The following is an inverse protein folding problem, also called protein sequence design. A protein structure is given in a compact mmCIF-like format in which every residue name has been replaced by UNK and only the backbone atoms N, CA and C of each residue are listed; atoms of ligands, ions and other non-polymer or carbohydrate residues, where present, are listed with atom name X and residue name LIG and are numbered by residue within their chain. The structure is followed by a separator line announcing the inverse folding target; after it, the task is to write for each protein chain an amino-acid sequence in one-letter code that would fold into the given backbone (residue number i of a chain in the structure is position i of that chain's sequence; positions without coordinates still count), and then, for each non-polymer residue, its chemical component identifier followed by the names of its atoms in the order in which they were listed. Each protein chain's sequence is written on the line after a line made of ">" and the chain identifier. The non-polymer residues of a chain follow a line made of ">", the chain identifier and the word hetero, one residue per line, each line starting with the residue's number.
data_IF_585748754806
#
_entry.id   IF_585748754806
#
_cell.length_a   1.000
_cell.length_b   1.000
_cell.length_c   1.000
_cell.angle_alpha   90.00
_cell.angle_beta   90.00
_cell.angle_gamma   90.00
#
_symmetry.space_group_name_H-M   'P 1'
#
loop_
_entity.id
_entity.type
_entity.pdbx_description
1 polymer ?
#
# COMPACT_ATOMS: atom_id res chain seq x y z
N UNK A 1 -11.27 11.16 -7.76
CA UNK A 1 -10.78 9.47 -8.00
C UNK A 1 -9.51 9.49 -6.81
N UNK A 2 -9.74 8.72 -6.65
CA UNK A 2 -8.54 8.10 -5.23
C UNK A 2 -7.57 7.49 -6.06
N UNK A 3 -6.91 8.04 -4.58
CA UNK A 3 -5.03 7.61 -5.14
C UNK A 3 -4.45 7.26 -3.80
N UNK A 4 -3.28 7.41 -3.78
CA UNK A 4 -2.76 6.87 -2.14
C UNK A 4 -1.21 7.81 -2.75
N UNK A 5 -0.26 7.51 -1.69
CA UNK A 5 0.73 7.79 -1.49
C UNK A 5 1.88 6.83 -0.80
N UNK A 6 2.85 5.89 -0.97
CA UNK A 6 4.09 5.61 0.07
C UNK A 6 4.51 6.48 1.22
N UNK A 7 3.85 5.95 2.39
CA UNK A 7 5.07 6.59 3.40
C UNK A 7 6.28 5.78 4.34
N UNK A 8 7.08 7.13 4.53
CA UNK A 8 8.34 6.12 5.66
C UNK A 8 7.85 5.10 6.43
N UNK A 9 8.17 3.84 6.59
CA UNK A 9 8.26 3.00 7.28
C UNK A 9 7.82 3.13 9.15
N UNK A 10 8.91 4.40 9.29
CA UNK A 10 9.29 4.76 10.84
C UNK A 10 8.02 5.79 11.35
N UNK A 11 6.73 5.57 10.52
CA UNK A 11 5.48 6.40 10.17
C UNK A 11 4.55 6.60 11.67
N UNK A 12 4.95 8.07 12.24
CA UNK A 12 4.54 8.53 13.33
C UNK A 12 3.18 9.29 13.46
N UNK A 13 2.60 9.75 14.03
CA UNK A 13 1.41 10.74 13.39
C UNK A 13 1.86 12.03 13.11
N UNK A 14 3.43 12.39 13.69
CA UNK A 14 4.06 13.97 13.40
C UNK A 14 5.24 13.56 12.12
N UNK A 15 5.43 12.28 11.89
CA UNK A 15 6.75 12.09 11.00
C UNK A 15 6.33 11.56 9.66
N UNK A 16 5.82 11.72 9.12
CA UNK A 16 5.51 11.22 7.56
C UNK A 16 5.78 11.76 6.86
N UNK A 17 6.82 11.55 5.59
CA UNK A 17 7.21 11.86 4.77
C UNK A 17 6.72 10.94 3.49
N UNK A 18 6.38 11.78 2.54
CA UNK A 18 6.05 10.89 1.28
C UNK A 18 7.48 10.32 0.67
N UNK A 19 7.09 8.91 0.31
CA UNK A 19 8.23 7.73 -0.12
C UNK A 19 8.17 7.93 -1.53
N UNK A 20 8.14 8.60 -2.33
CA UNK A 20 7.35 8.78 -3.95
C UNK A 20 7.58 7.22 -4.61
N UNK A 21 8.83 6.40 -4.37
CA UNK A 21 8.60 4.77 -4.90
C UNK A 21 9.14 4.05 -3.60
N UNK A 22 8.77 2.64 -3.16
CA UNK A 22 9.55 1.80 -2.60
C UNK A 22 10.49 1.23 -3.16
N UNK A 23 11.88 1.44 -2.49
CA UNK A 23 12.74 0.04 -2.86
C UNK A 23 12.55 -1.07 -2.02
N UNK A 24 12.44 -1.95 -2.47
CA UNK A 24 12.28 -3.40 -2.00
C UNK A 24 13.47 -4.37 -2.30
N UNK A 25 14.32 -4.80 -1.44
CA UNK A 25 14.93 -5.91 -1.57
C UNK A 25 14.35 -7.42 -1.60
N UNK A 26 14.19 -8.36 -2.33
CA UNK A 26 14.03 -9.52 -2.50
C UNK A 26 14.09 -10.28 -1.66
N UNK A 27 13.24 -10.78 -0.74
CA UNK A 27 13.38 -11.57 0.69
C UNK A 27 13.14 -10.68 1.84
N UNK A 28 13.22 -9.62 2.33
CA UNK A 28 13.17 -8.86 3.32
C UNK A 28 11.40 -8.58 3.60
N UNK A 29 11.39 -8.77 5.26
CA UNK A 29 10.22 -8.28 5.77
C UNK A 29 10.30 -6.47 5.40
N UNK A 30 9.10 -6.27 5.13
CA UNK A 30 8.41 -4.81 4.62
C UNK A 30 7.71 -4.60 4.67
N UNK A 31 7.22 -3.17 5.49
CA UNK A 31 6.39 -2.82 5.81
C UNK A 31 5.52 -1.73 4.92
N UNK A 32 4.59 -1.75 4.27
CA UNK A 32 4.31 -0.99 3.19
C UNK A 32 3.13 0.00 4.39
N UNK A 33 3.33 1.04 3.82
CA UNK A 33 2.27 2.46 4.78
C UNK A 33 1.96 3.36 3.35
N UNK A 34 0.46 2.84 3.70
CA UNK A 34 -0.12 4.17 2.47
C UNK A 34 -1.24 4.95 3.21
N UNK A 35 -0.93 6.49 2.70
CA UNK A 35 -2.18 7.24 2.77
C UNK A 35 -2.76 7.86 1.74
N UNK A 36 -4.49 7.46 1.71
CA UNK A 36 -5.42 7.33 0.76
C UNK A 36 -5.80 8.74 0.53
N UNK A 37 -5.86 9.15 -0.93
CA UNK A 37 -6.28 10.65 -0.77
C UNK A 37 -7.38 10.87 -2.18
N UNK A 38 -7.98 11.37 -2.07
CA UNK A 38 -8.73 12.28 -2.93
C UNK A 38 -8.17 12.98 -4.06
N UNK A 39 -7.53 12.85 -4.83
CA UNK A 39 -7.05 13.69 -6.35
C UNK A 39 -7.81 14.94 -6.67
N UNK A 40 -9.15 14.85 -6.56
CA UNK A 40 -9.84 15.58 -6.93
C UNK A 40 -10.11 17.19 -6.19
N UNK A 41 -9.61 16.86 -5.12
CA UNK A 41 -9.70 17.54 -3.91
C UNK A 41 -8.33 18.64 -3.21
N UNK A 42 -7.84 17.55 -3.97
CA UNK A 42 -5.97 17.21 -3.01
C UNK A 42 -5.81 17.22 -1.07
N UNK A 43 -7.27 16.62 -1.05
CA UNK A 43 -7.54 15.97 0.55
C UNK A 43 -7.45 14.76 1.02
N UNK A 44 -6.77 14.33 2.04
CA UNK A 44 -6.80 13.37 2.54
C UNK A 44 -8.34 12.45 2.53
N UNK A 45 -8.31 11.51 2.24
CA UNK A 45 -9.68 10.68 1.83
C UNK A 45 -9.02 9.34 3.48
N UNK A 46 -10.72 10.03 3.87
CA UNK A 46 -11.18 9.08 5.67
C UNK A 46 -11.83 8.07 4.99
N UNK A 47 -11.67 7.28 5.82
CA UNK A 47 -12.90 5.81 5.63
C UNK A 47 -13.59 5.64 7.22
N UNK A 48 -14.68 6.92 7.18
CA UNK A 48 -15.73 7.08 8.03
C UNK A 48 -16.12 6.17 9.22
N UNK A 49 -16.66 4.82 7.95
CA UNK A 49 -17.40 3.78 8.64
C UNK A 49 -15.79 3.30 9.59
N UNK A 50 -16.15 2.47 10.95
CA UNK A 50 -15.61 1.73 11.41
C UNK A 50 -15.01 0.23 10.98
N UNK A 51 -15.97 -0.14 9.92
CA UNK A 51 -16.29 -1.77 9.45
C UNK A 51 -15.70 -1.75 7.98
N UNK A 52 -15.47 -0.05 7.32
CA UNK A 52 -14.65 0.16 6.36
C UNK A 52 -13.34 -1.05 6.34
N UNK A 53 -12.49 -1.53 5.28
CA UNK A 53 -11.68 -1.77 4.98
C UNK A 53 -10.78 -1.30 3.83
N UNK A 54 -9.52 -2.01 3.77
CA UNK A 54 -8.57 -1.56 2.34
C UNK A 54 -7.98 -3.06 2.50
N UNK A 55 -8.11 -3.05 0.91
CA UNK A 55 -7.37 -4.01 0.29
C UNK A 55 -6.19 -3.73 -0.94
N UNK A 56 -4.66 -4.23 -0.78
CA UNK A 56 -3.75 -3.99 -1.43
C UNK A 56 -3.64 -5.19 -2.18
N UNK A 57 -3.20 -5.00 -3.62
CA UNK A 57 -3.16 -6.04 -4.87
C UNK A 57 -1.55 -5.44 -5.46
N UNK A 58 -0.59 -6.53 -5.04
CA UNK A 58 0.85 -6.09 -5.32
C UNK A 58 1.09 -7.46 -6.34
N UNK A 59 1.48 -6.81 -7.73
CA UNK A 59 2.01 -7.55 -8.45
C UNK A 59 3.36 -8.75 -8.05
N UNK A 60 3.07 -9.96 -8.41
CA UNK A 60 3.73 -10.80 -8.12
C UNK A 60 5.17 -10.88 -9.58
N UNK A 61 5.87 -11.71 -9.72
CA UNK A 61 6.91 -12.10 -11.00
C UNK A 61 5.91 -13.25 -11.26
N UNK A 62 4.83 -13.90 -11.10
CA UNK A 62 4.28 -14.83 -11.86
C UNK A 62 3.22 -14.26 -12.74
N UNK A 63 3.15 -13.00 -13.10
CA UNK A 63 1.88 -12.55 -13.10
C UNK A 63 0.53 -12.67 -12.37
N UNK A 64 0.82 -13.31 -10.81
CA UNK A 64 -0.34 -13.09 -10.34
C UNK A 64 -0.04 -12.12 -9.30
N UNK A 65 -1.21 -11.63 -8.33
CA UNK A 65 -1.11 -10.77 -7.68
C UNK A 65 -1.30 -11.21 -5.82
N UNK A 66 -0.39 -10.73 -4.86
CA UNK A 66 -0.44 -10.73 -3.93
C UNK A 66 -1.37 -9.84 -3.34
N UNK A 67 -2.51 -10.43 -2.99
CA UNK A 67 -3.41 -9.41 -2.42
C UNK A 67 -3.64 -9.23 -0.80
N UNK A 68 -3.56 -8.34 -0.31
CA UNK A 68 -3.36 -8.22 1.48
C UNK A 68 -4.54 -7.39 1.91
N UNK A 69 -5.10 -7.66 3.15
CA UNK A 69 -6.01 -6.66 3.77
C UNK A 69 -4.87 -5.41 4.69
N UNK A 70 -5.20 -4.64 4.36
CA UNK A 70 -4.53 -3.39 5.49
C UNK A 70 -5.40 -2.93 6.60
N UNK A 71 -4.40 -2.85 7.52
CA UNK A 71 -5.00 -2.06 8.74
C UNK A 71 -4.34 -0.58 8.97
N UNK A 72 -5.96 -0.21 9.57
CA UNK A 72 -6.03 1.56 9.61
C UNK A 72 -5.25 1.65 10.41
N UNK A 73 -4.14 2.99 10.96
CA UNK A 73 -3.22 3.30 11.81
C UNK A 73 -4.57 4.00 13.05
N UNK A 74 -4.21 3.82 14.13
CA UNK A 74 -5.27 3.75 15.07
C UNK A 74 -5.61 5.24 15.28
N UNK A 75 -4.92 6.25 15.06
CA UNK A 75 -5.34 7.42 14.92
C UNK A 75 -5.31 8.32 13.83
N UNK A 76 -5.17 7.78 12.69
CA UNK A 76 -5.40 8.27 11.30
C UNK A 76 -5.88 7.44 10.56
N UNK A 77 -7.36 7.44 10.22
CA UNK A 77 -8.00 6.05 8.88
C UNK A 77 -7.96 6.90 7.46
N UNK A 78 -6.95 7.97 7.38
CA UNK A 78 -6.43 8.24 5.97
C UNK A 78 -5.44 7.28 5.73
N UNK A 79 -4.39 6.52 7.00
CA UNK A 79 -3.46 6.17 6.88
C UNK A 79 -3.64 4.38 7.08
N UNK A 80 -3.03 3.77 6.02
CA UNK A 80 -3.08 2.57 6.37
C UNK A 80 -1.76 1.20 6.07
N UNK A 81 -1.40 0.79 6.66
CA UNK A 81 -0.39 -0.49 6.53
C UNK A 81 -0.52 -1.80 6.68
N UNK A 82 0.17 -2.36 6.28
CA UNK A 82 0.53 -4.00 5.65
C UNK A 82 1.82 -4.15 6.28
N UNK A 83 2.34 -5.61 6.84
CA UNK A 83 3.57 -6.36 6.70
C UNK A 83 3.77 -7.29 5.59
N UNK A 84 4.12 -7.47 4.52
CA UNK A 84 5.13 -8.29 3.77
C UNK A 84 6.16 -9.19 4.74
N UNK A 85 5.87 -10.45 4.79
CA UNK A 85 6.66 -11.50 4.94
C UNK A 85 7.97 -11.28 3.81
N UNK A 86 9.50 -12.22 3.86
CA UNK A 86 10.05 -12.67 3.47
C UNK A 86 9.62 -13.24 2.49
N UNK A 87 9.27 -14.45 2.91
CA UNK A 87 8.25 -15.28 1.37
C UNK A 87 7.78 -14.31 0.60
N UNK A 88 6.89 -13.60 1.28
CA UNK A 88 5.38 -12.97 0.22
C UNK A 88 6.75 -11.68 -0.64
N UNK A 89 7.76 -11.38 -0.18
CA UNK A 89 8.77 -10.17 -0.62
C UNK A 89 9.62 -10.59 -1.84
N UNK A 90 10.03 -12.20 -0.97
CA UNK A 90 11.14 -12.94 -2.82
C UNK A 90 9.99 -12.86 -3.92
N UNK A 91 8.77 -13.09 -4.44
CA UNK A 91 8.64 -13.07 -5.23
C UNK A 91 7.74 -12.04 -6.12
N UNK A 92 8.24 -10.91 -5.35
CA UNK A 92 7.35 -9.51 -5.78
C UNK A 92 8.16 -9.08 -7.17
N UNK A 93 7.48 -8.78 -7.35
CA UNK A 93 7.61 -7.53 -9.01
C UNK A 93 8.15 -6.35 -9.34
N UNK A 94 8.58 -5.98 -9.13
CA UNK A 94 8.56 -4.40 -9.09
C UNK A 94 7.40 -4.08 -10.19
N UNK A 95 6.80 -2.50 -9.71
CA UNK A 95 5.14 -2.53 -10.95
C UNK A 95 4.36 -1.64 -9.50
N UNK A 96 3.27 -0.91 -10.37
CA UNK A 96 2.23 -0.62 -9.70
C UNK A 96 1.02 -1.22 -8.87
N UNK A 97 0.96 -0.99 -7.63
CA UNK A 97 -0.14 -1.14 -6.83
C UNK A 97 -1.60 -0.57 -7.02
N UNK A 98 -2.34 -1.58 -6.69
CA UNK A 98 -3.85 -1.64 -7.34
C UNK A 98 -4.69 -1.49 -5.45
N UNK A 99 -5.41 -0.99 -5.24
CA UNK A 99 -6.03 -0.82 -3.61
C UNK A 99 -7.36 -0.66 -3.94
N UNK A 100 -8.35 -1.42 -2.93
CA UNK A 100 -9.35 -1.15 -2.70
C UNK A 100 -9.84 -1.12 -1.88
N UNK A 101 -11.26 0.31 -1.29
CA UNK A 101 -11.59 0.61 -0.32
C UNK A 101 -13.00 -0.17 -0.23
N UNK A 102 -13.58 -0.68 0.57
CA UNK A 102 -14.57 -1.15 0.99
C UNK A 102 -14.76 0.09 2.01
N UNK A 103 -16.20 0.65 2.25
CA UNK A 103 -16.52 1.84 3.09
C UNK A 103 -17.69 1.65 3.58
N UNK A 104 -18.13 0.39 3.44
CA UNK A 104 -18.95 -0.30 4.97
C UNK A 104 -18.86 -1.73 5.24
N UNK A 105 -18.29 -2.27 4.76
CA UNK A 105 -17.27 -3.65 5.42
C UNK A 105 -18.50 -5.02 4.75
N UNK A 106 -19.24 -4.34 4.13
CA UNK A 106 -20.36 -5.45 3.53
C UNK A 106 -20.13 -5.73 1.84
N UNK A 107 -18.70 -5.78 1.41
CA UNK A 107 -18.31 -5.32 0.03
C UNK A 107 -19.51 -4.76 -1.22
N UNK A 108 -19.63 -3.89 -0.46
CA UNK A 108 -21.60 -3.48 -1.61
C UNK A 108 -20.53 -2.15 -2.26
N UNK A 109 -20.42 -1.26 -1.20
CA UNK A 109 -19.10 0.64 -1.70
C UNK A 109 -17.97 -0.19 -1.92
N UNK A 110 -17.73 -0.60 -2.98
CA UNK A 110 -16.12 -0.67 -3.09
C UNK A 110 -15.51 0.33 -4.22
N UNK A 111 -14.64 1.42 -3.76
CA UNK A 111 -13.83 2.19 -4.62
C UNK A 111 -12.45 1.81 -4.73
N UNK A 112 -11.68 1.95 -6.56
CA UNK A 112 -10.68 1.44 -6.40
C UNK A 112 -9.74 2.67 -6.47
N UNK A 113 -8.62 2.39 -6.45
CA UNK A 113 -7.54 3.15 -6.62
C UNK A 113 -6.28 2.57 -6.84
N UNK A 114 -4.94 3.41 -7.83
CA UNK A 114 -4.02 3.07 -8.25
C UNK A 114 -2.85 3.58 -7.56
N UNK A 115 -1.74 3.28 -7.43
CA UNK A 115 -0.50 3.85 -7.52
C UNK A 115 0.30 3.63 -8.27
N UNK A 116 0.78 4.49 -9.03
CA UNK A 116 2.12 3.91 -9.87
C UNK A 116 3.20 4.04 -9.79
N UNK A 117 3.82 3.01 -9.94
CA UNK A 117 5.18 3.11 -9.55
C UNK A 117 5.73 2.36 -8.20
N UNK A 118 4.90 2.09 -7.14
CA UNK A 118 4.73 2.13 -6.34
C UNK A 118 6.61 1.40 -5.32
N UNK A 119 6.42 -0.03 -6.25
CA UNK A 119 7.31 -0.63 -5.33
C UNK A 119 8.84 -0.66 -6.93
N UNK A 120 9.54 -0.28 -6.81
CA UNK A 120 11.24 -0.65 -7.11
C UNK A 120 11.63 -1.62 -6.42
N UNK A 121 11.12 -2.82 -7.25
CA UNK A 121 12.46 -4.30 -6.75
C UNK A 121 14.32 -3.84 -7.19
N UNK A 122 14.64 -3.84 -6.11
CA UNK A 122 16.13 -3.73 -6.32
C UNK A 122 16.92 -5.20 -6.27
N UNK A 123 16.99 -5.45 -7.37
CA UNK A 123 18.07 -6.86 -7.63
C UNK A 123 19.25 -6.40 -7.37
N UNK A 124 19.94 -6.99 -5.83
CA UNK A 124 21.17 -6.73 -5.19
C UNK A 124 21.84 -7.84 -6.31
N UNK A 125 22.18 -7.19 -6.98
CA UNK A 125 23.19 -7.97 -8.19
C UNK A 125 24.00 -8.73 -7.60
N UNK A 126 24.10 -10.21 -7.85
CA UNK A 126 25.25 -10.85 -7.36
C UNK A 126 26.32 -10.25 -8.50
N UNK A 127 27.47 -9.76 -7.73
CA UNK A 127 28.57 -10.07 -8.12
C UNK A 127 28.94 -11.60 -7.76
N UNK A 128 28.32 -11.86 -9.09
CA UNK A 128 29.93 -13.26 -9.21
C UNK A 128 31.69 -12.94 -9.36
#
# INVERSE_FOLDING_TARGET
>A
MLTAKVLNSSASINSYFKIGDLEVIPGEQIKLVLQLENKQHDLRYIVENLAGTVAVSIPNGDSSYLVKDMTAFTLDRSIWWVELSEAETADLYGGNITFQVDELGDGTVLTRGWLESAIVTVLTGGCS
#
